data_IF_087377866252
#
_entry.id   IF_087377866252
#
_cell.length_a   1.000
_cell.length_b   1.000
_cell.length_c   1.000
_cell.angle_alpha   90.00
_cell.angle_beta   90.00
_cell.angle_gamma   90.00
#
_symmetry.space_group_name_H-M   'P 1'
#
loop_
_entity.id
_entity.type
_entity.pdbx_description
1 polymer ?
#
# COMPACT_ATOMS: atom_id res chain seq x y z
N UNK A 1 10.55 27.61 3.88
CA UNK A 1 10.35 26.86 2.02
C UNK A 1 9.54 25.34 2.11
N UNK A 2 8.58 25.37 1.45
CA UNK A 2 7.85 24.27 2.02
C UNK A 2 8.24 23.13 1.10
N UNK A 3 8.81 21.90 1.69
CA UNK A 3 9.03 20.50 1.07
C UNK A 3 8.07 19.84 0.45
N UNK A 4 7.54 20.63 -0.58
CA UNK A 4 6.43 19.60 -0.96
C UNK A 4 6.70 18.68 -1.78
N UNK A 5 7.62 17.76 -2.15
CA UNK A 5 8.71 16.96 -2.91
C UNK A 5 8.98 15.34 -1.58
N UNK A 6 7.63 15.26 -1.12
CA UNK A 6 7.78 13.94 -0.72
C UNK A 6 7.09 13.10 -1.20
N UNK A 7 8.07 12.43 -1.94
CA UNK A 7 7.66 10.64 -2.66
C UNK A 7 6.22 10.95 -3.02
N UNK A 8 6.24 11.07 -4.49
CA UNK A 8 5.33 10.95 -5.43
C UNK A 8 4.90 9.39 -5.61
N UNK A 9 3.44 8.97 -5.87
CA UNK A 9 3.28 7.74 -6.30
C UNK A 9 3.68 6.76 -7.73
N UNK A 10 4.54 8.15 -8.54
CA UNK A 10 5.40 8.04 -9.64
C UNK A 10 6.45 7.27 -9.48
N UNK A 11 7.22 7.02 -8.12
CA UNK A 11 8.30 6.85 -7.61
C UNK A 11 8.11 5.04 -7.84
N UNK A 12 7.08 4.35 -7.59
CA UNK A 12 7.18 3.05 -7.34
C UNK A 12 6.44 2.63 -9.42
N UNK A 13 7.80 1.64 -9.71
CA UNK A 13 7.33 1.29 -10.92
C UNK A 13 6.71 0.20 -10.31
N UNK A 14 5.34 0.00 -11.63
CA UNK A 14 4.47 -1.25 -11.43
C UNK A 14 5.26 -2.26 -12.33
N UNK A 15 5.59 -3.35 -11.16
CA UNK A 15 5.44 -4.92 -12.16
C UNK A 15 4.42 -5.78 -12.33
N UNK A 16 5.25 -7.26 -12.79
CA UNK A 16 3.90 -8.21 -12.42
C UNK A 16 4.59 -9.09 -11.24
N UNK A 17 3.82 -9.84 -10.64
CA UNK A 17 4.06 -10.43 -9.56
C UNK A 17 4.67 -11.69 -9.97
N UNK A 18 4.88 -12.12 -11.35
CA UNK A 18 5.81 -13.26 -11.48
C UNK A 18 7.00 -12.52 -11.69
N UNK A 19 7.13 -11.21 -11.79
CA UNK A 19 8.44 -10.59 -11.91
C UNK A 19 9.30 -11.14 -10.35
N UNK A 20 8.79 -11.53 -9.02
CA UNK A 20 9.00 -11.54 -8.23
C UNK A 20 9.09 -13.07 -7.79
N UNK A 21 10.13 -13.60 -6.89
CA UNK A 21 10.33 -15.13 -6.33
C UNK A 21 8.47 -15.49 -5.86
N UNK A 22 7.47 -16.27 -6.09
CA UNK A 22 6.51 -16.39 -5.01
C UNK A 22 6.59 -16.67 -3.60
N UNK A 23 7.75 -17.57 -3.72
CA UNK A 23 8.07 -17.86 -2.03
C UNK A 23 8.32 -16.86 -0.58
N UNK A 24 8.72 -15.65 -1.57
CA UNK A 24 8.76 -14.44 -0.17
C UNK A 24 7.71 -14.08 -0.07
N UNK A 25 6.20 -14.18 -0.65
CA UNK A 25 4.71 -13.70 -0.15
C UNK A 25 4.10 -14.72 0.49
N UNK A 26 3.32 -14.55 1.86
CA UNK A 26 2.34 -14.97 2.15
C UNK A 26 1.02 -15.88 1.39
N UNK A 27 0.81 -15.02 0.28
CA UNK A 27 -0.23 -15.26 -1.02
C UNK A 27 0.46 -14.76 -1.95
N UNK A 28 -0.41 -14.55 -3.21
CA UNK A 28 0.03 -13.86 -3.90
C UNK A 28 -0.55 -12.29 -4.21
N UNK A 29 0.28 -11.28 -4.31
CA UNK A 29 0.06 -10.25 -4.14
C UNK A 29 -1.22 -9.61 -5.00
N UNK A 30 -1.52 -8.77 -5.55
CA UNK A 30 -2.82 -8.09 -5.93
C UNK A 30 -2.06 -7.00 -6.75
N UNK A 31 -1.07 -6.32 -5.52
CA UNK A 31 -0.15 -5.26 -6.68
C UNK A 31 1.24 -5.52 -5.98
N UNK A 32 2.09 -5.27 -6.66
CA UNK A 32 3.50 -5.20 -6.29
C UNK A 32 3.76 -4.08 -7.27
N UNK A 33 5.19 -3.53 -6.65
CA UNK A 33 5.48 -2.32 -7.09
C UNK A 33 7.61 -2.45 -7.02
N UNK A 34 8.22 -1.80 -7.56
CA UNK A 34 10.00 -1.49 -7.31
C UNK A 34 10.24 -0.18 -7.25
N UNK A 35 10.90 -0.06 -5.92
CA UNK A 35 11.45 1.08 -5.41
C UNK A 35 12.61 0.83 -5.64
N UNK A 36 13.76 2.21 -5.63
CA UNK A 36 15.28 2.61 -5.20
C UNK A 36 15.09 3.24 -3.83
N UNK A 37 15.66 3.19 -2.73
CA UNK A 37 15.29 4.15 -1.78
C UNK A 37 16.95 5.17 -1.77
N UNK A 38 16.04 6.18 -1.82
CA UNK A 38 17.23 7.41 -2.28
C UNK A 38 17.91 8.13 -1.12
N UNK A 39 18.75 8.74 -1.52
CA UNK A 39 19.86 9.34 -0.11
C UNK A 39 18.51 10.43 0.88
N UNK A 40 17.51 11.38 0.07
CA UNK A 40 16.57 12.25 0.78
C UNK A 40 15.63 11.11 1.60
N UNK A 41 15.42 9.85 1.78
CA UNK A 41 14.48 8.82 2.41
C UNK A 41 15.17 8.73 3.71
N UNK A 42 16.42 8.76 3.83
CA UNK A 42 17.48 8.33 5.33
C UNK A 42 17.57 9.60 6.17
N UNK A 43 17.63 9.09 7.98
CA UNK A 43 17.36 9.86 8.81
C UNK A 43 18.79 10.10 9.40
N UNK A 44 19.13 10.35 10.40
CA UNK A 44 20.12 10.81 10.98
C UNK A 44 21.06 9.38 11.08
N UNK A 45 20.32 8.65 11.06
CA UNK A 45 21.31 7.30 11.54
C UNK A 45 21.95 6.46 10.29
N UNK A 46 21.28 7.54 8.63
CA UNK A 46 21.83 6.50 7.47
C UNK A 46 20.53 5.63 7.71
N UNK A 47 19.92 5.43 8.17
CA UNK A 47 18.78 4.11 7.96
C UNK A 47 17.41 4.78 7.15
N UNK A 48 16.40 4.05 6.39
CA UNK A 48 15.82 4.95 5.77
C UNK A 48 14.35 5.26 6.97
N UNK A 49 14.18 6.41 7.45
CA UNK A 49 13.55 6.92 8.19
C UNK A 49 11.83 6.66 8.22
N UNK A 50 11.26 5.97 9.24
CA UNK A 50 10.38 5.14 9.78
C UNK A 50 8.77 5.20 9.13
N UNK A 51 8.77 7.02 8.83
CA UNK A 51 7.82 7.44 8.10
C UNK A 51 7.75 7.50 6.66
N UNK A 52 8.45 7.57 6.23
CA UNK A 52 8.93 6.69 4.71
C UNK A 52 8.26 5.93 4.51
N UNK A 53 8.73 4.64 5.02
CA UNK A 53 7.79 3.33 4.64
C UNK A 53 6.43 3.41 4.98
N UNK A 54 5.52 4.15 5.66
CA UNK A 54 3.99 4.47 5.38
C UNK A 54 3.71 5.80 4.21
N UNK A 55 4.56 6.51 3.83
CA UNK A 55 4.50 7.21 2.85
C UNK A 55 3.94 6.22 1.01
N UNK A 56 5.06 5.18 1.58
CA UNK A 56 5.25 4.52 0.36
C UNK A 56 3.96 3.03 0.46
N UNK A 57 3.45 2.39 1.63
CA UNK A 57 2.19 2.11 1.82
C UNK A 57 1.14 2.80 1.44
N UNK A 58 1.26 4.12 1.44
CA UNK A 58 0.17 4.93 0.45
C UNK A 58 0.21 4.88 -0.74
N UNK A 59 1.50 5.00 -1.08
CA UNK A 59 1.43 4.84 -2.65
C UNK A 59 1.07 3.95 -3.37
N UNK A 60 1.56 2.80 -2.97
CA UNK A 60 1.51 1.38 -3.63
C UNK A 60 -0.06 0.86 -3.67
N UNK A 61 -0.88 1.46 -2.62
CA UNK A 61 -2.31 1.41 -2.30
C UNK A 61 -3.31 2.14 -2.83
N UNK A 62 -2.16 3.54 -3.45
CA UNK A 62 -3.03 4.24 -4.61
C UNK A 62 -2.78 4.21 -6.14
N UNK A 63 -1.76 3.02 -6.31
CA UNK A 63 -1.11 2.62 -7.21
C UNK A 63 -2.09 1.32 -8.01
N UNK A 64 -2.48 0.58 -6.69
CA UNK A 64 -3.48 -0.55 -7.10
C UNK A 64 -4.85 0.07 -6.99
N UNK A 65 -4.93 0.65 -6.34
CA UNK A 65 -6.65 1.23 -6.54
C UNK A 65 -6.87 1.69 -7.79
N UNK A 66 -5.92 2.58 -8.46
CA UNK A 66 -6.02 3.12 -9.97
C UNK A 66 -5.65 1.93 -11.05
N UNK A 67 -5.09 0.86 -11.01
CA UNK A 67 -4.92 -0.70 -11.76
C UNK A 67 -6.42 -1.01 -11.52
N UNK A 68 -7.47 -0.78 -10.63
CA UNK A 68 -8.61 -1.54 -10.25
C UNK A 68 -9.77 -0.40 -10.86
N UNK A 69 -9.06 1.01 -11.38
CA UNK A 69 -10.09 1.66 -12.32
C UNK A 69 -10.90 2.33 -11.20
N UNK A 70 -10.08 2.52 -10.23
CA UNK A 70 -10.59 3.76 -8.94
C UNK A 70 -9.33 4.93 -8.96
N UNK A 71 -9.80 6.27 -9.61
CA UNK A 71 -9.25 7.31 -9.49
C UNK A 71 -9.56 7.89 -8.22
N UNK A 72 -9.03 9.03 -8.16
CA UNK A 72 -9.45 10.05 -6.69
C UNK A 72 -10.93 10.51 -7.73
N UNK A 73 -10.97 10.85 -8.94
CA UNK A 73 -12.27 11.73 -9.51
C UNK A 73 -13.71 10.33 -9.09
N UNK A 74 -12.81 9.17 -9.72
CA UNK A 74 -14.47 7.70 -9.39
C UNK A 74 -14.79 8.33 -7.92
N UNK A 75 -13.83 8.18 -6.78
CA UNK A 75 -14.26 8.53 -5.42
C UNK A 75 -15.29 9.50 -5.19
N UNK A 76 -15.24 11.02 -6.11
CA UNK A 76 -15.63 11.80 -5.67
C UNK A 76 -17.04 11.77 -6.37
N UNK A 77 -17.07 11.50 -7.63
CA UNK A 77 -18.37 11.11 -8.37
C UNK A 77 -19.37 10.12 -7.56
N UNK A 78 -18.50 9.19 -7.28
CA UNK A 78 -19.35 7.99 -6.32
C UNK A 78 -19.76 9.23 -4.98
N UNK A 79 -18.92 9.85 -4.90
CA UNK A 79 -19.75 10.67 -3.78
C UNK A 79 -19.22 9.50 -2.45
N UNK A 80 -18.31 9.01 -2.44
CA UNK A 80 -17.48 7.92 -1.21
C UNK A 80 -16.13 8.43 -0.99
N UNK A 81 -15.73 8.31 -0.06
CA UNK A 81 -13.99 8.21 0.63
C UNK A 81 -13.62 6.78 1.15
N UNK A 82 -12.27 6.74 0.97
CA UNK A 82 -12.00 5.79 1.84
C UNK A 82 -10.60 6.43 2.91
N UNK A 83 -10.80 6.29 4.25
CA UNK A 83 -10.23 6.92 5.00
C UNK A 83 -9.04 6.13 5.69
N UNK A 84 -7.88 6.18 6.15
CA UNK A 84 -7.39 5.38 7.27
C UNK A 84 -7.94 5.35 8.21
N UNK A 85 -8.07 4.43 9.29
CA UNK A 85 -8.51 4.44 10.55
C UNK A 85 -7.11 4.21 11.79
N UNK A 86 -6.67 3.28 10.64
CA UNK A 86 -5.70 2.53 11.81
C UNK A 86 -4.48 1.78 11.10
N UNK A 87 -2.95 2.77 11.03
CA UNK A 87 -1.77 1.85 10.88
C UNK A 87 -1.45 0.79 11.41
N UNK A 88 -0.59 -0.09 11.62
CA UNK A 88 0.39 -1.21 11.94
C UNK A 88 1.43 -1.18 11.12
N UNK A 89 2.49 -1.33 11.95
CA UNK A 89 4.12 -1.55 11.10
C UNK A 89 5.04 -1.93 11.89
N UNK A 90 5.52 -3.29 11.33
CA UNK A 90 6.45 -3.92 11.97
C UNK A 90 7.70 -3.78 11.09
N UNK A 91 9.17 -2.92 11.83
CA UNK A 91 10.21 -3.16 11.02
C UNK A 91 10.86 -4.56 11.53
N UNK A 92 11.50 -4.42 10.21
CA UNK A 92 12.01 -6.22 10.38
C UNK A 92 13.60 -6.00 10.34
N UNK A 93 13.74 -5.45 9.40
CA UNK A 93 15.24 -4.92 8.95
C UNK A 93 15.42 -3.50 8.54
N UNK A 94 16.64 -2.61 8.86
CA UNK A 94 16.84 -1.21 8.30
C UNK A 94 17.04 -1.39 6.67
N UNK A 95 16.99 -0.55 5.99
CA UNK A 95 16.99 -0.62 4.76
C UNK A 95 17.83 0.87 5.06
N UNK A 96 18.89 0.85 3.30
CA UNK A 96 20.12 1.99 3.03
C UNK A 96 19.51 2.49 1.66
N UNK A 97 19.97 3.65 1.39
CA UNK A 97 20.75 4.34 -0.05
C UNK A 97 20.83 3.56 -1.19
N UNK A 98 20.38 3.30 -2.37
CA UNK A 98 20.41 2.46 -3.00
C UNK A 98 20.09 0.95 -3.02
N UNK A 99 19.16 0.76 -1.88
CA UNK A 99 18.63 -0.86 -1.55
C UNK A 99 17.58 -0.71 -2.91
N UNK A 100 17.23 -1.90 -3.14
CA UNK A 100 16.01 -1.80 -4.00
C UNK A 100 15.00 -2.85 -3.57
N UNK A 101 13.58 -2.11 -3.16
CA UNK A 101 12.43 -3.31 -2.68
C UNK A 101 11.52 -3.72 -3.99
N UNK A 102 11.00 -4.84 -3.31
CA UNK A 102 9.54 -4.87 -3.65
C UNK A 102 8.64 -4.47 -3.02
N UNK A 103 7.75 -3.52 -3.32
CA UNK A 103 6.56 -3.32 -2.68
C UNK A 103 5.45 -4.17 -2.68
N UNK A 104 4.63 -4.51 -2.05
CA UNK A 104 3.58 -5.15 -2.33
C UNK A 104 2.49 -5.18 -1.72
N UNK A 105 1.28 -4.92 -1.74
CA UNK A 105 -0.49 -5.08 -1.07
C UNK A 105 -1.44 -5.99 -1.72
N UNK A 106 -2.15 -6.58 -0.99
CA UNK A 106 -3.15 -7.27 -1.19
C UNK A 106 -4.65 -6.05 -0.29
N UNK A 107 -5.77 -6.65 -0.49
CA UNK A 107 -6.68 -7.41 0.37
C UNK A 107 -6.65 -8.45 1.34
N UNK A 108 -6.80 -8.20 2.75
CA UNK A 108 -6.99 -9.34 3.35
C UNK A 108 -8.32 -9.74 4.31
N UNK A 109 -9.29 -8.68 4.39
CA UNK A 109 -10.57 -8.34 4.80
C UNK A 109 -11.00 -7.67 4.13
N UNK A 110 -12.39 -7.85 3.69
CA UNK A 110 -13.93 -7.12 2.94
C UNK A 110 -14.85 -7.91 3.02
N UNK A 111 -15.86 -7.77 4.21
CA UNK A 111 -17.14 -7.91 3.44
C UNK A 111 -18.00 -7.36 2.97
N UNK A 112 -17.73 -6.01 2.39
CA UNK A 112 -18.39 -5.42 2.02
C UNK A 112 -19.76 -4.47 3.00
N UNK A 113 -18.91 -4.25 3.83
CA UNK A 113 -19.39 -3.21 5.05
C UNK A 113 -18.64 -2.20 4.90
N UNK A 114 -18.50 -1.23 5.77
CA UNK A 114 -18.00 0.12 5.87
C UNK A 114 -16.31 0.05 5.68
N UNK A 115 -16.18 -1.66 6.33
CA UNK A 115 -14.20 -1.81 6.86
C UNK A 115 -13.80 -2.52 5.95
N UNK A 116 -12.34 -2.22 6.00
CA UNK A 116 -11.91 -3.46 4.80
C UNK A 116 -10.56 -3.26 5.55
N UNK A 117 -9.76 -4.65 5.65
CA UNK A 117 -8.17 -4.28 5.55
C UNK A 117 -7.42 -4.46 4.58
N UNK A 118 -6.06 -3.88 4.72
CA UNK A 118 -4.70 -3.84 3.58
C UNK A 118 -3.47 -4.21 3.59
N UNK A 119 -3.32 -5.45 3.43
CA UNK A 119 -1.78 -5.70 3.81
C UNK A 119 -0.72 -5.26 3.21
N UNK A 120 0.43 -5.40 3.87
CA UNK A 120 1.72 -4.85 2.80
C UNK A 120 2.90 -5.81 3.54
N UNK A 121 3.92 -5.77 2.32
CA UNK A 121 4.87 -6.58 2.91
C UNK A 121 6.02 -5.89 1.46
N UNK A 122 7.19 -5.36 2.45
CA UNK A 122 8.44 -4.67 1.47
C UNK A 122 9.33 -5.97 1.55
N UNK A 123 10.17 -6.19 0.34
CA UNK A 123 10.88 -7.27 0.19
C UNK A 123 12.18 -6.80 -0.26
N UNK A 124 13.28 -6.70 0.28
CA UNK A 124 14.80 -6.11 -0.33
C UNK A 124 15.25 -7.29 -1.34
N UNK A 125 15.05 -6.89 -2.77
CA UNK A 125 15.83 -7.55 -3.62
C UNK A 125 17.03 -8.38 -3.80
N UNK A 126 17.85 -7.68 -3.06
CA UNK A 126 19.74 -8.20 -2.84
C UNK A 126 19.48 -9.89 -2.52
N UNK A 127 18.61 -9.82 -1.10
CA UNK A 127 18.43 -10.60 -0.20
C UNK A 127 17.18 -11.27 0.16
N UNK A 128 16.33 -10.81 -0.75
CA UNK A 128 14.78 -11.57 -0.33
C UNK A 128 14.32 -11.49 0.72
N UNK A 129 15.20 -10.42 1.68
CA UNK A 129 14.31 -10.76 3.37
C UNK A 129 13.40 -9.36 2.72
N UNK A 130 12.27 -9.83 3.80
CA UNK A 130 11.42 -8.83 4.22
C UNK A 130 11.65 -7.99 5.41
N UNK A 131 11.53 -6.72 4.96
CA UNK A 131 12.38 -5.54 5.53
C UNK A 131 11.34 -5.11 6.48
N UNK A 132 9.65 -4.84 6.19
CA UNK A 132 8.95 -4.36 6.64
C UNK A 132 7.56 -5.64 6.48
N UNK A 133 6.67 -5.16 7.75
CA UNK A 133 5.12 -5.75 7.31
C UNK A 133 4.44 -4.54 7.84
N UNK A 134 3.06 -4.79 7.08
CA UNK A 134 2.06 -3.65 7.95
C UNK A 134 0.93 -3.87 7.15
N UNK A 135 -0.22 -3.54 8.06
CA UNK A 135 -1.76 -3.44 7.75
C UNK A 135 -2.52 -1.85 7.90
N UNK A 136 -3.36 -1.71 7.58
CA UNK A 136 -4.46 -0.64 7.01
C UNK A 136 -5.60 -0.74 7.55
N UNK A 137 -6.02 -0.85 8.70
CA UNK A 137 -7.60 -0.53 8.19
C UNK A 137 -8.41 0.34 7.45
N UNK A 138 -9.01 0.70 6.81
CA UNK A 138 -9.43 1.70 5.84
C UNK A 138 -11.36 1.53 6.41
N UNK A 139 -11.96 3.03 6.35
CA UNK A 139 -13.02 2.60 6.25
C UNK A 139 -13.72 3.51 5.30
N UNK A 140 -14.44 3.18 4.86
CA UNK A 140 -15.59 3.81 3.33
C UNK A 140 -16.66 4.58 4.31
N UNK A 141 -16.56 5.87 3.48
CA UNK A 141 -17.21 7.03 4.28
C UNK A 141 -17.99 7.93 3.66
N UNK A 142 -19.38 8.79 3.94
CA UNK A 142 -19.92 9.75 3.00
C UNK A 142 -19.11 10.38 2.50
N UNK A 143 -18.75 11.21 1.65
CA UNK A 143 -17.87 12.35 1.65
C UNK A 143 -18.35 13.65 1.88
N UNK A 144 -20.07 14.01 2.09
CA UNK A 144 -20.29 14.99 2.14
C UNK A 144 -20.62 14.88 4.33
N UNK A 145 -21.08 13.82 4.57
CA UNK A 145 -20.94 13.80 6.26
C UNK A 145 -20.20 13.30 6.79
N UNK A 146 -18.79 12.96 6.40
CA UNK A 146 -17.33 12.44 6.75
C UNK A 146 -17.67 10.59 7.50
N UNK A 147 -19.56 10.78 7.42
CA UNK A 147 -19.61 9.37 8.40
C UNK A 147 -19.63 8.40 7.52
N UNK A 148 -18.81 7.07 8.63
CA UNK A 148 -18.55 5.81 7.87
C UNK A 148 -20.21 5.41 7.07
N UNK A 149 -20.31 4.73 5.79
CA UNK A 149 -21.07 4.08 5.14
C UNK A 149 -21.14 3.12 4.66
N UNK A 150 -21.72 2.11 4.45
CA UNK A 150 -21.75 0.77 3.49
C UNK A 150 -21.06 1.06 2.16
N UNK A 151 -20.21 0.09 1.82
CA UNK A 151 -19.42 0.30 0.48
C UNK A 151 -20.29 -0.07 -1.01
N UNK A 152 -20.03 1.16 -1.62
CA UNK A 152 -20.78 0.85 -3.04
C UNK A 152 -20.05 -0.52 -3.55
N UNK A 153 -20.97 -1.04 -4.46
CA UNK A 153 -20.96 -2.43 -5.15
C UNK A 153 -19.50 -2.06 -6.00
N UNK A 154 -19.45 -1.15 -6.33
CA UNK A 154 -18.10 -0.84 -7.38
C UNK A 154 -16.87 -1.36 -6.45
N UNK A 155 -16.75 -0.83 -5.15
CA UNK A 155 -15.62 -0.89 -4.24
C UNK A 155 -16.11 -2.34 -3.81
N UNK A 156 -16.74 -2.98 -3.57
CA UNK A 156 -16.86 -4.25 -3.15
C UNK A 156 -15.87 -5.43 -4.02
N UNK A 157 -16.55 -5.17 -5.42
CA UNK A 157 -15.96 -6.04 -6.39
C UNK A 157 -14.45 -5.63 -6.72
N UNK A 158 -14.21 -4.27 -6.57
CA UNK A 158 -12.61 -3.75 -6.57
C UNK A 158 -11.63 -4.51 -5.82
N UNK A 159 -11.95 -4.05 -4.30
CA UNK A 159 -10.95 -4.35 -3.55
C UNK A 159 -12.07 -5.77 -2.62
N UNK A 160 -12.10 -6.81 -3.66
CA UNK A 160 -11.90 -8.33 -3.18
C UNK A 160 -10.68 -8.76 -2.45
N UNK A 161 -11.15 -9.25 -0.98
CA UNK A 161 -9.85 -10.38 -0.48
C UNK A 161 -9.12 -11.34 -0.94
N UNK A 162 -8.40 -11.08 -1.23
CA UNK A 162 -7.53 -12.25 -1.45
C UNK A 162 -8.29 -13.96 -0.96
N UNK A 163 -8.35 -14.57 -1.21
CA UNK A 163 -8.48 -16.30 -0.76
C UNK A 163 -7.25 -16.81 -0.57
N UNK A 164 -6.92 -16.99 0.91
CA UNK A 164 -5.60 -17.89 1.34
C UNK A 164 -5.89 -19.61 1.01
N UNK A 165 -5.30 -20.04 -0.07
CA UNK A 165 -5.15 -21.51 0.33
C UNK A 165 -5.10 -22.02 1.49
N UNK A 166 -5.96 -22.51 2.13
CA UNK A 166 -5.56 -23.48 3.43
C UNK A 166 -4.63 -24.22 3.05
#
# INVERSE_FOLDING_TARGET
MTNSNIFKVSDIQTIATSDTPQSVWPCTPQCVGKLTVQPEHLDEFEHTNNTIYLVWMQAIAALHSRQLGLTFQDFVELGYGCVARQHHLEYKRPTFAGDTLWVATWISHNEGKADMTRQYQFVRESDQATVMLGHTQWVCIDMKTGRPKKQPPRFIEAYRAVIHPN
#
